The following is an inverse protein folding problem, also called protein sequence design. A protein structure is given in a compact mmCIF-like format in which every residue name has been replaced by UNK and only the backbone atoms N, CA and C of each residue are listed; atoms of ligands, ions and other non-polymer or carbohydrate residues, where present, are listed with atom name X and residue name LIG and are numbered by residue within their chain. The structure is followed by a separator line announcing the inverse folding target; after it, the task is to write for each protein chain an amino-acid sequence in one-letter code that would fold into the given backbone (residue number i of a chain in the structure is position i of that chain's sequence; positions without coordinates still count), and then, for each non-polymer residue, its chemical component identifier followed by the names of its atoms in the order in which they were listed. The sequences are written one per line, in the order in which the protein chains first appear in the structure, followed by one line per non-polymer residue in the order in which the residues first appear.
data_IF_754372651034
#
_entry.id   IF_754372651034
#
_cell.length_a   1.000
_cell.length_b   1.000
_cell.length_c   1.000
_cell.angle_alpha   90.00
_cell.angle_beta   90.00
_cell.angle_gamma   90.00
#
_symmetry.space_group_name_H-M   'P 1'
#
loop_
_entity.id
_entity.type
_entity.pdbx_description
1 polymer ?
#
# COMPACT_ATOMS: atom_id res chain seq x y z
N UNK A 1 6.37 10.88 -3.60
CA UNK A 1 6.42 10.36 -5.15
C UNK A 1 5.17 9.90 -5.43
N UNK A 2 5.06 9.59 -6.84
CA UNK A 2 3.71 9.42 -7.25
C UNK A 2 3.59 7.90 -7.38
N UNK A 3 2.93 7.01 -7.09
CA UNK A 3 3.02 5.71 -7.13
C UNK A 3 1.49 5.04 -6.38
N UNK A 4 0.57 3.79 -6.78
CA UNK A 4 -0.12 3.71 -6.48
C UNK A 4 0.33 2.18 -5.43
N UNK A 5 -0.19 2.37 -4.61
CA UNK A 5 -0.03 0.97 -3.81
C UNK A 5 -1.09 0.04 -4.14
N UNK A 6 -0.34 -1.07 -4.93
CA UNK A 6 -0.89 -1.67 -5.47
C UNK A 6 -1.08 -3.05 -4.88
N UNK A 7 -0.94 -3.34 -3.57
CA UNK A 7 -0.92 -4.71 -2.10
C UNK A 7 -1.59 -4.31 -1.15
N UNK A 8 -1.67 -3.55 -0.47
CA UNK A 8 -2.82 -2.73 0.23
C UNK A 8 -4.05 -2.71 0.27
N UNK A 9 -4.94 -4.02 0.88
CA UNK A 9 -6.48 -3.47 0.42
C UNK A 9 -7.28 -3.52 2.00
N UNK A 10 -7.92 -2.88 1.72
CA UNK A 10 -8.28 -2.48 3.49
C UNK A 10 -9.11 -3.52 3.81
N UNK A 11 -9.74 -4.19 3.14
CA UNK A 11 -10.35 -5.54 3.23
C UNK A 11 -9.73 -6.46 3.37
N UNK A 12 -8.98 -6.90 4.72
CA UNK A 12 -8.19 -7.98 4.92
C UNK A 12 -8.76 -9.32 5.30
N UNK A 13 -9.91 -9.05 4.98
CA UNK A 13 -11.14 -10.56 5.67
C UNK A 13 -11.06 -11.59 4.53
N UNK A 14 -10.56 -11.40 3.29
CA UNK A 14 -11.23 -12.66 2.08
C UNK A 14 -10.32 -13.10 1.26
N UNK A 15 -8.73 -12.84 1.29
CA UNK A 15 -7.24 -13.62 1.08
C UNK A 15 -6.36 -13.68 1.99
N UNK A 16 -6.25 -14.78 1.96
CA UNK A 16 -4.85 -15.52 2.56
C UNK A 16 -3.35 -15.41 2.26
N UNK A 17 -3.17 -13.95 2.09
CA UNK A 17 -2.10 -13.68 2.06
C UNK A 17 -1.74 -12.57 3.19
N UNK A 18 -0.36 -12.82 3.52
CA UNK A 18 0.44 -11.53 4.82
C UNK A 18 0.47 -10.28 4.10
N UNK A 19 0.67 -9.33 4.72
CA UNK A 19 1.12 -8.11 4.78
C UNK A 19 2.33 -8.18 3.91
N UNK A 20 2.43 -7.27 3.00
CA UNK A 20 3.47 -6.83 2.29
C UNK A 20 4.85 -6.12 3.18
N UNK A 21 5.83 -6.88 2.57
CA UNK A 21 7.25 -6.49 4.09
C UNK A 21 8.15 -6.26 2.52
N UNK A 22 9.00 -5.29 2.99
CA UNK A 22 10.63 -5.11 1.77
C UNK A 22 11.64 -6.16 2.47
N UNK A 23 11.55 -6.71 3.38
CA UNK A 23 12.88 -6.95 4.01
C UNK A 23 12.30 -8.53 4.63
N UNK A 24 11.51 -9.37 4.26
CA UNK A 24 10.67 -10.40 4.79
C UNK A 24 11.27 -11.52 3.43
N UNK A 25 11.55 -11.12 2.16
CA UNK A 25 12.29 -11.99 0.89
C UNK A 25 10.89 -12.25 0.69
N UNK A 26 9.26 -12.16 0.87
CA UNK A 26 8.25 -12.29 -0.18
C UNK A 26 8.40 -11.97 -1.11
N UNK A 27 8.22 -12.21 -2.59
CA UNK A 27 7.75 -11.69 -3.73
C UNK A 27 5.87 -11.72 -3.92
N UNK A 28 5.59 -10.21 -3.92
CA UNK A 28 3.94 -9.91 -4.21
C UNK A 28 3.77 -10.04 -5.55
N UNK A 29 2.81 -11.10 -6.16
CA UNK A 29 2.66 -10.89 -7.68
C UNK A 29 0.78 -10.79 -7.88
N UNK A 30 1.04 -9.43 -8.36
CA UNK A 30 -0.38 -8.87 -8.96
C UNK A 30 -1.21 -8.90 -9.99
N UNK A 31 -2.27 -8.62 -10.73
CA UNK A 31 -2.44 -8.14 -11.89
C UNK A 31 -3.60 -7.08 -12.37
N UNK A 32 -3.18 -6.96 -13.19
CA UNK A 32 -4.19 -5.44 -14.09
C UNK A 32 -5.07 -5.75 -14.87
N UNK A 33 -5.76 -5.85 -15.05
CA UNK A 33 -6.75 -6.27 -16.27
C UNK A 33 -7.27 -4.68 -17.07
N UNK A 34 -6.29 -4.16 -17.94
CA UNK A 34 -6.43 -3.08 -18.77
C UNK A 34 -6.07 -1.97 -18.27
N UNK A 35 -6.36 -1.13 -19.11
CA UNK A 35 -5.89 0.07 -19.00
C UNK A 35 -6.96 1.02 -17.89
N UNK A 36 -8.24 0.69 -18.42
CA UNK A 36 -9.29 1.13 -17.69
C UNK A 36 -9.57 0.68 -15.78
N UNK A 37 -9.16 -0.33 -15.76
CA UNK A 37 -8.62 -0.93 -14.31
C UNK A 37 -7.55 0.01 -13.70
N UNK A 38 -6.50 0.15 -14.29
CA UNK A 38 -5.52 0.53 -14.22
C UNK A 38 -5.29 2.52 -14.06
N UNK A 39 -6.53 3.07 -14.67
CA UNK A 39 -6.67 4.60 -14.32
C UNK A 39 -7.40 4.39 -12.94
N UNK A 40 -8.67 3.65 -12.98
CA UNK A 40 -9.41 3.51 -11.42
C UNK A 40 -8.41 3.22 -10.39
N UNK A 41 -6.99 2.70 -10.38
CA UNK A 41 -6.11 1.99 -9.85
C UNK A 41 -5.39 3.58 -9.03
N UNK A 42 -5.09 4.45 -10.28
CA UNK A 42 -4.38 5.50 -9.66
C UNK A 42 -5.42 6.87 -8.95
N UNK A 43 -6.45 6.59 -9.30
CA UNK A 43 -7.47 7.45 -8.43
C UNK A 43 -8.38 6.98 -7.20
N UNK A 44 -7.77 5.74 -6.60
CA UNK A 44 -8.63 4.85 -5.64
C UNK A 44 -9.65 4.58 -5.58
N UNK A 45 -10.16 4.35 -7.04
CA UNK A 45 -11.43 3.51 -7.09
C UNK A 45 -11.28 2.10 -7.62
N UNK A 46 -10.31 1.44 -7.90
CA UNK A 46 -10.32 0.08 -7.79
C UNK A 46 -8.99 -0.26 -7.17
N UNK A 47 -8.86 -1.79 -7.18
CA UNK A 47 -7.35 -2.57 -6.48
C UNK A 47 -7.57 -3.47 -7.40
N UNK A 48 -5.73 -3.68 -6.99
CA UNK A 48 -5.30 -4.66 -8.06
C UNK A 48 -5.25 -5.72 -7.68
N UNK A 49 -5.39 -7.20 -8.60
CA UNK A 49 -6.19 -8.58 -7.95
C UNK A 49 -4.65 -9.29 -7.51
N UNK A 50 -4.50 -9.43 -6.31
CA UNK A 50 -3.38 -10.13 -5.63
C UNK A 50 -3.46 -11.84 -6.44
N UNK A 51 -2.23 -12.29 -6.93
CA UNK A 51 -2.28 -13.40 -7.44
C UNK A 51 -1.60 -14.02 -6.82
N UNK A 52 -0.03 -14.07 -5.97
CA UNK A 52 0.16 -15.47 -5.36
C UNK A 52 1.56 -14.32 -4.59
N UNK A 53 2.27 -14.89 -3.31
CA UNK A 53 3.37 -14.57 -2.57
C UNK A 53 4.25 -15.72 -2.10
N UNK A 54 5.52 -15.21 -2.28
CA UNK A 54 6.22 -16.50 -2.13
C UNK A 54 7.79 -16.07 -2.07
N UNK A 55 8.81 -16.96 -1.83
CA UNK A 55 10.11 -16.18 -1.86
C UNK A 55 10.98 -16.65 -3.81
N UNK A 56 10.17 -17.44 -4.50
CA UNK A 56 10.53 -17.66 -5.61
C UNK A 56 9.51 -17.71 -6.54
N UNK A 57 9.46 -17.13 -7.70
CA UNK A 57 8.26 -16.58 -8.38
C UNK A 57 8.61 -17.28 -9.73
N UNK A 58 7.46 -17.86 -10.47
CA UNK A 58 8.04 -18.75 -11.66
C UNK A 58 7.23 -18.17 -12.50
N UNK A 59 7.54 -17.40 -13.92
CA UNK A 59 6.53 -16.58 -14.99
C UNK A 59 6.94 -17.36 -16.06
N UNK A 60 6.23 -17.89 -16.51
CA UNK A 60 6.44 -18.87 -18.26
C UNK A 60 5.29 -17.92 -19.12
N UNK A 61 6.34 -17.19 -20.11
CA UNK A 61 5.88 -16.59 -21.08
C UNK A 61 5.93 -16.74 -22.34
N UNK A 62 4.87 -17.43 -22.95
CA UNK A 62 4.03 -18.47 -24.12
C UNK A 62 4.44 -17.67 -25.08
N UNK A 63 4.82 -16.08 -25.02
CA UNK A 63 4.40 -15.16 -26.68
C UNK A 63 5.48 -13.75 -25.87
N UNK A 64 6.19 -13.54 -26.87
CA UNK A 64 6.47 -11.98 -27.37
C UNK A 64 5.41 -11.28 -26.31
N UNK A 65 6.97 -10.46 -24.87
CA UNK A 65 5.55 -9.67 -24.64
C UNK A 65 6.77 -8.53 -24.06
N UNK A 66 5.94 -7.50 -23.54
CA UNK A 66 6.83 -6.08 -23.22
C UNK A 66 6.89 -6.23 -21.24
N UNK A 67 8.56 -6.29 -21.08
CA UNK A 67 8.67 -6.39 -20.10
C UNK A 67 9.50 -5.42 -19.49
N UNK A 68 9.46 -4.68 -18.02
CA UNK A 68 10.37 -3.85 -17.83
C UNK A 68 10.73 -4.01 -16.49
N UNK A 69 12.27 -3.78 -15.95
CA UNK A 69 12.62 -3.82 -14.78
C UNK A 69 13.54 -2.95 -14.50
N UNK A 70 13.28 -2.17 -13.07
CA UNK A 70 13.83 -1.22 -12.49
C UNK A 70 13.79 0.42 -13.45
N UNK A 71 12.74 0.74 -13.88
CA UNK A 71 13.14 1.62 -15.25
C UNK A 71 13.78 1.48 -16.72
N UNK A 72 13.77 0.06 -16.84
CA UNK A 72 14.42 -0.80 -18.10
C UNK A 72 13.46 -1.32 -19.14
N UNK A 73 13.04 -1.03 -19.95
CA UNK A 73 12.16 -1.86 -20.71
C UNK A 73 12.72 -2.57 -22.22
N UNK A 74 11.90 -3.85 -22.17
CA UNK A 74 12.53 -4.39 -23.34
C UNK A 74 11.23 -5.76 -24.02
N UNK A 75 11.43 -5.65 -25.31
CA UNK A 75 10.88 -7.28 -25.64
C UNK A 75 11.58 -8.69 -25.01
N UNK A 76 10.78 -9.12 -24.31
CA UNK A 76 11.30 -9.99 -23.74
C UNK A 76 10.50 -11.41 -24.68
N UNK A 77 11.46 -12.19 -25.94
CA UNK A 77 10.55 -13.67 -26.47
C UNK A 77 10.47 -14.65 -25.34
N UNK A 78 8.86 -15.75 -25.77
CA UNK A 78 9.15 -16.42 -25.28
C UNK A 78 10.51 -17.25 -24.68
N UNK A 79 9.77 -17.42 -23.12
CA UNK A 79 10.89 -17.86 -21.88
C UNK A 79 10.29 -18.21 -20.86
N UNK A 80 11.01 -18.40 -19.77
CA UNK A 80 10.70 -19.07 -18.29
C UNK A 80 11.30 -17.85 -17.43
N UNK A 81 10.58 -16.87 -16.55
CA UNK A 81 11.55 -16.28 -16.29
C UNK A 81 11.57 -16.73 -14.52
N UNK A 82 12.29 -16.80 -13.55
CA UNK A 82 12.54 -16.77 -12.11
C UNK A 82 12.98 -15.70 -11.46
N UNK A 83 12.40 -15.42 -10.79
CA UNK A 83 12.49 -14.63 -10.03
C UNK A 83 12.59 -15.06 -8.68
N UNK A 84 13.63 -14.68 -7.56
CA UNK A 84 13.64 -14.75 -6.36
C UNK A 84 14.99 -13.78 -6.00
N UNK A 85 14.79 -13.32 -4.53
CA UNK A 85 15.72 -12.85 -3.98
C UNK A 85 17.25 -12.93 -3.94
N UNK A 86 17.92 -12.39 -4.24
CA UNK A 86 19.35 -12.09 -4.22
C UNK A 86 20.35 -11.79 -2.99
N UNK A 87 20.31 -10.47 -2.89
CA UNK A 87 20.64 -9.97 -1.89
C UNK A 87 19.92 -8.42 -1.17
N UNK A 88 20.33 -8.27 -0.15
CA UNK A 88 19.50 -7.38 0.69
C UNK A 88 20.61 -6.50 1.14
N UNK A 89 19.91 -4.75 0.86
CA UNK A 89 20.86 -4.03 1.28
C UNK A 89 20.09 -2.83 2.73
N UNK A 90 20.77 -2.61 3.40
CA UNK A 90 20.73 -1.60 4.27
C UNK A 90 20.23 -0.01 3.21
N UNK A 91 19.06 0.00 3.24
CA UNK A 91 18.75 1.21 2.90
C UNK A 91 18.46 2.10 4.07
N UNK A 92 18.64 3.81 3.97
CA UNK A 92 18.41 5.14 4.84
C UNK A 92 16.62 4.94 4.60
N UNK A 93 15.96 4.49 5.81
CA UNK A 93 14.49 4.58 5.22
C UNK A 93 13.74 6.30 6.23
N UNK A 94 13.03 6.80 5.93
CA UNK A 94 12.70 8.16 6.80
C UNK A 94 12.13 7.37 7.97
N UNK A 95 12.84 8.22 9.29
CA UNK A 95 12.42 7.41 10.43
C UNK A 95 10.30 8.17 10.47
N UNK A 96 10.05 7.15 10.74
CA UNK A 96 8.53 7.42 10.52
C UNK A 96 7.97 9.04 11.17
N UNK A 97 7.60 10.05 10.63
CA UNK A 97 6.63 10.14 10.91
C UNK A 97 5.36 8.68 10.92
N UNK A 98 5.09 8.21 12.20
CA UNK A 98 4.12 8.03 12.22
C UNK A 98 3.11 8.92 11.29
N UNK A 99 1.93 8.11 10.63
CA UNK A 99 1.35 9.10 9.70
C UNK A 99 0.53 10.02 11.02
N UNK A 100 0.93 10.92 11.39
CA UNK A 100 0.00 12.47 12.24
C UNK A 100 -1.00 12.50 11.69
N UNK A 101 -1.34 12.48 10.32
CA UNK A 101 -2.80 12.26 9.46
C UNK A 101 -3.79 11.18 10.11
N UNK A 102 -3.16 10.15 10.13
CA UNK A 102 -3.99 8.94 10.44
C UNK A 102 -4.49 8.81 12.08
N UNK A 103 -3.19 9.00 12.50
CA UNK A 103 -3.77 8.82 14.43
C UNK A 103 -4.47 10.33 14.41
N UNK A 104 -4.39 11.47 13.49
CA UNK A 104 -5.24 12.69 14.17
C UNK A 104 -6.76 12.58 13.40
N UNK A 105 -7.00 11.95 12.41
CA UNK A 105 -7.85 11.13 11.59
C UNK A 105 -8.59 10.21 12.59
N UNK A 106 -8.02 9.66 13.15
CA UNK A 106 -8.98 8.72 14.11
C UNK A 106 -9.29 9.10 14.81
N UNK A 107 -8.13 10.17 15.71
CA UNK A 107 -8.74 11.30 17.25
C UNK A 107 -10.30 12.16 17.08
N UNK A 108 -10.08 12.74 15.22
CA UNK A 108 -10.96 13.78 15.14
C UNK A 108 -11.86 13.26 15.07
N UNK A 109 -12.18 11.38 14.67
CA UNK A 109 -13.08 10.84 14.35
C UNK A 109 -14.40 10.71 15.87
N UNK A 110 -13.25 9.76 16.53
CA UNK A 110 -13.78 9.53 18.14
C UNK A 110 -14.27 11.05 18.99
N UNK A 111 -13.52 11.87 18.67
CA UNK A 111 -14.14 13.66 19.33
C UNK A 111 -15.25 14.07 18.92
N UNK A 112 -15.38 13.98 16.96
CA UNK A 112 -16.79 14.28 16.76
C UNK A 112 -17.62 13.06 17.25
N UNK A 113 -17.65 11.80 17.52
CA UNK A 113 -18.56 11.15 17.36
C UNK A 113 -19.04 11.19 19.42
N UNK A 114 -18.14 11.84 19.91
CA UNK A 114 -18.13 12.15 21.38
C UNK A 114 -18.92 13.07 21.20
N UNK A 115 -18.80 14.25 20.93
CA UNK A 115 -19.81 15.28 21.41
C UNK A 115 -20.82 15.10 20.27
N UNK A 116 -21.34 14.27 19.68
CA UNK A 116 -22.30 13.65 18.70
C UNK A 116 -23.42 12.80 19.76
N UNK A 117 -22.80 12.28 20.97
CA UNK A 117 -23.39 11.14 21.74
C UNK A 117 -23.29 12.22 22.91
N UNK A 118 -22.64 13.42 23.42
CA UNK A 118 -23.02 14.45 24.17
C UNK A 118 -22.15 13.58 25.55
N UNK A 119 -20.77 13.06 24.91
CA UNK A 119 -19.91 12.88 25.92
C UNK A 119 -18.76 13.55 26.56
N UNK A 120 -18.55 14.63 25.42
CA UNK A 120 -17.98 16.01 25.28
C UNK A 120 -19.10 16.90 24.75
N UNK A 121 -18.75 18.09 24.90
CA UNK A 121 -19.45 19.96 24.53
C UNK A 121 -18.41 19.83 23.67
N UNK A 122 -18.98 20.91 22.56
CA UNK A 122 -17.79 21.60 21.72
C UNK A 122 -17.03 22.02 21.90
N UNK A 123 -16.83 22.69 23.27
CA UNK A 123 -15.62 23.78 23.75
C UNK A 123 -14.27 22.50 24.56
N UNK A 124 -14.70 21.28 25.24
CA UNK A 124 -13.77 20.49 25.19
C UNK A 124 -13.38 19.88 23.97
N UNK A 125 -13.83 19.48 22.91
CA UNK A 125 -13.33 19.39 21.95
C UNK A 125 -12.52 20.32 21.08
N UNK A 126 -12.60 21.35 20.89
CA UNK A 126 -11.80 22.45 20.68
C UNK A 126 -10.62 22.19 20.97
N UNK A 127 -11.22 22.49 22.69
CA UNK A 127 -9.68 22.60 23.54
C UNK A 127 -8.69 21.02 23.23
N UNK A 128 -9.47 19.49 23.44
CA UNK A 128 -8.50 18.52 23.10
C UNK A 128 -7.97 18.57 21.79
N UNK A 129 -8.50 19.17 20.31
CA UNK A 129 -7.95 19.26 19.06
C UNK A 129 -6.76 20.05 19.18
N UNK A 130 -6.93 21.13 19.48
CA UNK A 130 -5.98 22.14 20.14
C UNK A 130 -4.62 21.82 20.97
N UNK A 131 -5.15 21.15 21.97
CA UNK A 131 -3.75 20.17 22.71
C UNK A 131 -3.15 19.26 22.06
N UNK A 132 -3.65 18.32 21.39
CA UNK A 132 -3.20 17.40 19.96
C UNK A 132 -2.36 18.52 18.68
N UNK A 133 -2.86 19.20 18.11
CA UNK A 133 -2.12 20.19 17.12
C UNK A 133 -0.93 20.82 17.60
N UNK A 134 -0.68 20.61 18.91
CA UNK A 134 0.54 21.35 19.60
C UNK A 134 1.49 20.27 19.94
N UNK A 135 1.34 18.79 20.25
CA UNK A 135 1.73 17.60 20.53
C UNK A 135 2.38 16.31 19.20
N UNK A 136 1.69 17.36 17.98
CA UNK A 136 1.69 16.89 16.88
C UNK A 136 2.60 17.57 15.84
N UNK A 137 2.44 18.61 16.09
CA UNK A 137 4.33 19.91 15.68
C UNK A 137 5.59 19.60 15.89
#
# INVERSE_FOLDING_TARGET
MGGVDLWQNEDDNYDNFDPQSMHDKILEVVSISGTWHLGKLQVGLSRARRLAQGQSIKIQLLAPLPVQIDGEPWMQSPCTLTISHHGQAFMLKRSGEEPLGHAAAIVADVLAHAETTNVINASQKRALLQEMALKLS
#
